data_IF_016979343056
#
_entry.id   IF_016979343056
#
_cell.length_a   1.000
_cell.length_b   1.000
_cell.length_c   1.000
_cell.angle_alpha   90.00
_cell.angle_beta   90.00
_cell.angle_gamma   90.00
#
_symmetry.space_group_name_H-M   'P 1'
#
loop_
_entity.id
_entity.type
_entity.pdbx_description
1 polymer ?
#
# COMPACT_ATOMS: atom_id res chain seq x y z
N UNK A 1 -18.98 1.32 -11.96
CA UNK A 1 -17.84 2.49 -11.48
C UNK A 1 -17.69 2.94 -10.10
N UNK A 2 -18.36 3.35 -9.27
CA UNK A 2 -18.08 4.07 -8.36
C UNK A 2 -18.04 3.19 -7.09
N UNK A 3 -18.63 2.14 -7.07
CA UNK A 3 -18.61 1.19 -6.39
C UNK A 3 -16.91 0.16 -6.26
N UNK A 4 -16.84 0.14 -7.21
CA UNK A 4 -14.73 -0.33 -7.78
C UNK A 4 -14.45 0.63 -7.10
N UNK A 5 -14.57 2.12 -7.03
CA UNK A 5 -13.66 2.83 -6.62
C UNK A 5 -13.84 3.28 -5.37
N UNK A 6 -14.54 2.65 -5.22
CA UNK A 6 -14.75 3.13 -3.18
C UNK A 6 -13.87 1.88 -2.64
N UNK A 7 -14.53 0.34 -3.10
CA UNK A 7 -13.77 -1.10 -2.70
C UNK A 7 -12.08 -0.60 -2.78
N UNK A 8 -11.84 0.33 -4.50
CA UNK A 8 -10.70 0.54 -4.05
C UNK A 8 -9.76 1.64 -2.86
N UNK A 9 -10.08 2.57 -2.85
CA UNK A 9 -9.51 3.22 -1.46
C UNK A 9 -9.67 2.21 -0.39
N UNK A 10 -10.73 1.22 0.09
CA UNK A 10 -10.98 0.29 1.18
C UNK A 10 -9.82 -0.76 1.56
N UNK A 11 -9.31 -0.75 0.24
CA UNK A 11 -8.14 -1.94 0.11
C UNK A 11 -7.10 -1.27 -0.03
N UNK A 12 -6.66 0.19 -0.13
CA UNK A 12 -5.53 0.51 0.31
C UNK A 12 -5.35 1.04 1.48
N UNK A 13 -6.77 1.52 2.07
CA UNK A 13 -6.31 1.71 3.43
C UNK A 13 -6.50 0.49 4.18
N UNK A 14 -6.93 -0.80 4.06
CA UNK A 14 -6.57 -1.81 4.62
C UNK A 14 -4.88 -2.47 4.60
N UNK A 15 -4.49 -2.06 3.49
CA UNK A 15 -3.17 -2.58 3.43
C UNK A 15 -2.32 -1.61 4.62
N UNK A 16 -2.59 0.13 4.05
CA UNK A 16 -1.59 0.70 5.12
C UNK A 16 -2.07 0.63 6.55
N UNK A 17 -3.36 0.41 6.85
CA UNK A 17 -3.58 -0.25 8.32
C UNK A 17 -2.71 -0.86 8.91
N UNK A 18 -3.00 -2.47 7.78
CA UNK A 18 -2.17 -3.74 8.37
C UNK A 18 -0.52 -3.52 8.12
N UNK A 19 -0.09 -2.79 7.12
CA UNK A 19 1.23 -2.60 7.57
C UNK A 19 1.54 -1.74 8.98
N UNK A 20 1.20 -0.89 9.11
CA UNK A 20 1.24 0.33 10.06
C UNK A 20 1.10 -0.82 11.49
N UNK A 21 0.42 -1.45 11.59
CA UNK A 21 -0.16 -2.69 12.82
C UNK A 21 1.21 -3.09 12.95
N UNK A 22 1.88 -3.72 12.03
CA UNK A 22 2.53 -4.58 11.89
C UNK A 22 4.15 -4.16 12.41
N UNK A 23 3.90 -2.84 11.85
CA UNK A 23 5.20 -2.07 12.25
C UNK A 23 4.91 -1.65 13.85
N UNK A 24 4.18 -1.12 14.20
CA UNK A 24 3.79 -1.10 15.71
C UNK A 24 4.06 -1.96 16.31
N UNK A 25 3.90 -2.84 16.01
CA UNK A 25 4.04 -4.54 16.83
C UNK A 25 5.45 -4.78 16.76
N UNK A 26 6.26 -5.06 16.19
CA UNK A 26 7.44 -4.54 15.89
C UNK A 26 8.36 -4.09 16.57
N UNK A 27 7.63 -2.32 16.49
CA UNK A 27 8.42 -1.76 17.37
C UNK A 27 8.09 -1.75 19.31
N UNK A 28 7.16 -1.96 19.43
CA UNK A 28 6.98 -2.63 20.86
C UNK A 28 7.70 -4.50 21.35
N UNK A 29 8.89 -4.13 20.72
CA UNK A 29 9.14 -5.74 21.10
C UNK A 29 10.62 -5.29 21.41
N UNK A 30 10.66 -6.05 23.07
CA UNK A 30 12.05 -6.29 23.38
C UNK A 30 13.52 -6.93 23.10
N UNK A 31 12.49 -8.11 22.06
CA UNK A 31 13.60 -9.25 21.56
C UNK A 31 12.65 -9.66 20.76
N UNK A 32 14.03 -10.25 19.36
CA UNK A 32 13.49 -10.13 18.18
C UNK A 32 13.10 -11.96 18.56
N UNK A 33 12.87 -12.81 17.25
CA UNK A 33 12.78 -14.29 17.21
C UNK A 33 14.06 -14.92 17.46
N UNK A 34 14.99 -14.65 17.28
CA UNK A 34 16.46 -15.19 17.61
C UNK A 34 16.34 -14.97 19.36
N UNK A 35 16.35 -14.26 20.29
CA UNK A 35 16.32 -13.78 21.16
C UNK A 35 17.10 -12.69 21.43
N UNK A 36 17.65 -12.26 20.66
CA UNK A 36 18.39 -10.64 20.56
C UNK A 36 17.38 -9.73 21.16
N UNK A 37 17.98 -8.95 21.52
CA UNK A 37 17.80 -7.57 22.35
C UNK A 37 17.67 -6.97 20.59
N UNK A 38 16.11 -5.98 20.87
CA UNK A 38 16.02 -5.26 19.87
C UNK A 38 16.70 -4.13 19.81
N UNK A 39 17.93 -3.28 19.36
CA UNK A 39 17.84 -2.14 19.27
C UNK A 39 17.38 -1.11 18.64
N UNK A 40 17.01 0.04 17.93
CA UNK A 40 16.62 1.20 16.86
C UNK A 40 16.55 1.09 16.18
N UNK A 41 18.33 -0.02 15.57
CA UNK A 41 18.70 -0.28 14.35
C UNK A 41 18.01 -1.73 13.65
N UNK A 42 18.21 -2.32 14.37
CA UNK A 42 17.30 -3.81 14.57
C UNK A 42 15.99 -3.53 14.31
N UNK A 43 15.20 -2.79 14.74
CA UNK A 43 13.82 -2.68 14.91
C UNK A 43 13.18 -2.01 13.19
N UNK A 44 14.44 -1.16 12.74
CA UNK A 44 14.25 -0.04 11.57
C UNK A 44 14.72 -1.28 10.37
N UNK A 45 15.31 -2.32 10.23
CA UNK A 45 15.91 -3.20 9.39
C UNK A 45 14.77 -4.30 9.55
N UNK A 46 13.98 -4.57 10.52
CA UNK A 46 12.91 -5.57 10.65
C UNK A 46 11.79 -5.18 10.14
N UNK A 47 11.18 -3.53 10.18
CA UNK A 47 10.39 -2.87 9.71
C UNK A 47 10.37 -2.94 8.14
N UNK A 48 12.02 -2.38 7.42
CA UNK A 48 12.48 -2.70 6.17
C UNK A 48 12.03 -4.39 5.35
N UNK A 49 12.12 -5.17 6.34
CA UNK A 49 12.25 -6.27 5.93
C UNK A 49 10.49 -6.90 5.93
N UNK A 50 9.98 -6.44 7.00
CA UNK A 50 8.05 -6.42 6.35
C UNK A 50 7.81 -5.98 5.44
N UNK A 51 7.96 -4.05 4.95
CA UNK A 51 7.74 -3.72 4.16
C UNK A 51 7.92 -4.41 2.53
N UNK A 52 8.60 -4.97 2.84
CA UNK A 52 9.45 -5.67 1.50
C UNK A 52 7.70 -6.59 0.75
N UNK A 53 7.18 -7.37 1.49
CA UNK A 53 5.77 -8.33 0.84
C UNK A 53 4.49 -6.96 0.97
N UNK A 54 4.65 -6.21 0.97
CA UNK A 54 3.75 -4.65 0.84
C UNK A 54 3.77 -4.18 -0.35
N UNK A 55 5.68 -4.12 -0.60
CA UNK A 55 5.55 -3.49 -2.11
C UNK A 55 4.62 -3.97 -3.10
N UNK A 56 4.82 -5.41 -3.45
CA UNK A 56 3.70 -5.75 -4.71
C UNK A 56 2.65 -5.49 -4.60
N UNK A 57 1.78 -5.66 -3.62
CA UNK A 57 0.42 -5.02 -3.69
C UNK A 57 -0.05 -3.12 -3.68
N UNK A 58 1.40 -2.90 -3.61
CA UNK A 58 1.25 -1.35 -3.73
C UNK A 58 1.63 -1.08 -4.86
N UNK A 59 2.73 -1.81 -5.84
CA UNK A 59 3.07 -1.93 -7.36
C UNK A 59 1.89 -2.10 -7.95
N UNK A 60 1.01 -3.07 -7.76
CA UNK A 60 -0.51 -3.60 -8.76
C UNK A 60 -1.41 -2.22 -8.78
N UNK A 61 -1.28 -1.71 -7.11
CA UNK A 61 -2.28 -0.40 -6.83
C UNK A 61 -2.19 0.67 -7.42
N UNK A 62 -0.81 1.18 -7.58
CA UNK A 62 -0.48 2.22 -8.35
C UNK A 62 -0.35 1.92 -10.09
N UNK A 63 0.20 0.62 -10.63
CA UNK A 63 -0.28 0.31 -12.05
C UNK A 63 -1.86 0.90 -12.34
N UNK A 64 -2.50 0.16 -11.17
CA UNK A 64 -4.07 0.36 -12.04
C UNK A 64 -4.54 1.49 -11.76
N UNK A 65 -4.15 2.07 -10.62
CA UNK A 65 -4.34 3.57 -10.45
C UNK A 65 -4.06 4.65 -11.80
N UNK A 66 -2.74 4.12 -12.55
CA UNK A 66 -2.61 4.94 -13.70
C UNK A 66 -3.34 4.58 -14.54
N UNK A 67 -3.75 3.11 -15.23
CA UNK A 67 -4.43 2.71 -16.21
C UNK A 67 -5.69 3.23 -16.34
N UNK A 68 -6.32 3.34 -15.04
CA UNK A 68 -7.52 4.27 -14.86
C UNK A 68 -7.82 5.44 -15.07
N UNK A 69 -6.92 6.46 -14.53
CA UNK A 69 -7.04 7.55 -14.61
C UNK A 69 -6.72 7.88 -16.19
N UNK A 70 -5.68 7.11 -16.91
CA UNK A 70 -5.52 7.08 -18.33
C UNK A 70 -6.76 7.07 -19.12
N UNK A 71 -7.48 5.79 -19.16
CA UNK A 71 -8.38 5.63 -20.10
C UNK A 71 -9.53 6.78 -19.40
N UNK A 72 -9.88 7.09 -18.27
CA UNK A 72 -10.90 8.26 -17.73
C UNK A 72 -10.80 9.26 -18.75
N UNK A 73 -9.50 9.74 -18.70
CA UNK A 73 -9.09 10.82 -19.44
C UNK A 73 -9.19 10.53 -20.79
N UNK A 74 -9.00 9.52 -21.40
CA UNK A 74 -9.13 9.36 -22.59
C UNK A 74 -10.67 9.51 -23.30
N UNK A 75 -11.41 8.97 -23.00
CA UNK A 75 -13.63 9.08 -22.79
C UNK A 75 -13.55 10.56 -22.60
N UNK A 76 -13.20 11.51 -21.64
CA UNK A 76 -13.25 12.91 -21.63
C UNK A 76 -13.59 13.34 -22.39
N UNK A 77 -11.97 12.95 -23.19
CA UNK A 77 -12.20 14.34 -24.84
C UNK A 77 -12.77 13.65 -25.81
N UNK A 78 -13.30 12.18 -25.91
CA UNK A 78 -14.03 11.48 -27.06
C UNK A 78 -15.06 12.44 -26.51
N UNK A 79 -16.03 12.58 -25.47
CA UNK A 79 -17.06 13.25 -25.36
C UNK A 79 -17.16 14.47 -25.55
N UNK A 80 -16.03 15.39 -25.47
CA UNK A 80 -16.07 17.16 -25.97
C UNK A 80 -15.69 17.08 -27.37
N UNK A 81 -15.69 16.11 -27.88
CA UNK A 81 -15.01 16.21 -29.56
C UNK A 81 -16.50 16.15 -30.37
N UNK A 82 -17.38 14.72 -29.38
CA UNK A 82 -18.78 14.95 -30.25
C UNK A 82 -19.50 15.96 -29.99
N UNK A 83 -19.30 16.51 -28.57
CA UNK A 83 -21.00 17.48 -28.46
C UNK A 83 -20.80 18.92 -29.35
#
# INVERSE_FOLDING_TARGET
MKFAWIAWWIVNAFWLAFFSAGSIFLAQRDVDATGAIQTPEIIMLNILVLALPFLIPLLIQIGWLVAMLVIKNKRNKEMTVQG
#
